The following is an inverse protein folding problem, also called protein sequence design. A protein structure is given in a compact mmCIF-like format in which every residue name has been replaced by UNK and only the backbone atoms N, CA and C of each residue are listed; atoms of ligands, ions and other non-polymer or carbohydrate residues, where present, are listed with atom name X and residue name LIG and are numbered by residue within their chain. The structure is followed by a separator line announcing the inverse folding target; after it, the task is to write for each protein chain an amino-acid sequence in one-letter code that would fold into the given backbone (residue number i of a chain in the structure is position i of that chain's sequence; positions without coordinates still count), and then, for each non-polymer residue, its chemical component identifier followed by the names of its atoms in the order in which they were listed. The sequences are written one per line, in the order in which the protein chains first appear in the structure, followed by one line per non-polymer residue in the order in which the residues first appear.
data_IF_806076998202
#
_entry.id   IF_806076998202
#
_cell.length_a   1.000
_cell.length_b   1.000
_cell.length_c   1.000
_cell.angle_alpha   90.00
_cell.angle_beta   90.00
_cell.angle_gamma   90.00
#
_symmetry.space_group_name_H-M   'P 1'
#
loop_
_entity.id
_entity.type
_entity.pdbx_description
1 polymer ?
#
# COMPACT_ATOMS: atom_id res chain seq x y z
N UNK A 1 19.31 5.49 3.51
CA UNK A 1 17.98 4.58 3.43
C UNK A 1 16.51 5.62 3.63
N UNK A 2 15.72 5.85 2.99
CA UNK A 2 14.61 6.18 3.29
C UNK A 2 13.67 5.64 4.07
N UNK A 3 13.13 5.93 5.52
CA UNK A 3 11.99 6.05 6.38
C UNK A 3 11.19 5.16 5.77
N UNK A 4 10.36 3.64 6.15
CA UNK A 4 9.36 3.12 5.55
C UNK A 4 7.93 3.88 5.68
N UNK A 5 8.11 4.81 6.63
CA UNK A 5 6.96 5.82 6.50
C UNK A 5 6.57 6.88 5.33
N UNK A 6 7.71 7.24 4.73
CA UNK A 6 8.18 8.14 3.28
C UNK A 6 8.03 6.92 1.99
N UNK A 7 8.25 5.91 2.26
CA UNK A 7 7.82 4.70 1.32
C UNK A 7 6.89 4.62 1.18
N UNK A 8 6.25 4.05 2.32
CA UNK A 8 4.86 3.91 2.32
C UNK A 8 4.05 5.45 1.93
N UNK A 9 3.81 6.01 2.08
CA UNK A 9 3.14 8.01 1.91
C UNK A 9 3.96 8.30 0.31
N UNK A 10 4.61 7.65 -0.49
CA UNK A 10 5.16 7.49 -2.12
C UNK A 10 4.18 6.86 -2.32
N UNK A 11 4.25 5.58 -2.03
CA UNK A 11 3.35 4.28 -2.78
C UNK A 11 1.78 5.12 -2.69
N UNK A 12 1.23 4.98 -1.86
CA UNK A 12 -0.22 6.36 -1.51
C UNK A 12 -0.12 7.34 -2.50
N UNK A 13 0.67 7.90 -2.90
CA UNK A 13 0.90 9.23 -3.50
C UNK A 13 0.79 8.68 -5.29
N UNK A 14 1.45 7.61 -5.30
CA UNK A 14 1.72 7.17 -6.90
C UNK A 14 0.46 6.31 -6.94
N UNK A 15 -0.67 5.56 -5.85
CA UNK A 15 -1.69 5.59 -6.44
C UNK A 15 -2.85 5.93 -6.55
N UNK A 16 -2.70 7.52 -6.08
CA UNK A 16 -3.56 8.37 -6.17
C UNK A 16 -3.63 9.04 -7.88
N UNK A 17 -2.20 8.98 -7.97
CA UNK A 17 -2.03 9.77 -9.39
C UNK A 17 -1.65 8.85 -10.59
N UNK A 18 -1.88 7.57 -10.36
CA UNK A 18 -1.54 7.08 -11.46
C UNK A 18 -2.54 5.78 -11.53
N UNK A 19 -3.39 5.48 -10.33
CA UNK A 19 -4.72 4.36 -10.47
C UNK A 19 -5.87 4.96 -10.94
N UNK A 20 -6.67 5.40 -12.00
CA UNK A 20 -8.13 5.60 -12.41
C UNK A 20 -8.73 5.27 -11.03
N UNK A 21 -10.07 6.18 -10.22
CA UNK A 21 -10.82 5.90 -9.47
C UNK A 21 -10.21 5.29 -8.18
N UNK A 22 -9.10 5.32 -8.02
CA UNK A 22 -8.34 5.13 -6.49
C UNK A 22 -9.13 6.08 -5.46
N UNK A 23 -9.90 5.25 -4.53
CA UNK A 23 -10.33 5.36 -3.18
C UNK A 23 -9.47 4.31 -2.39
N UNK A 24 -9.00 4.76 -1.24
CA UNK A 24 -8.29 4.55 0.14
C UNK A 24 -9.41 4.07 0.68
N UNK A 25 -10.37 3.22 1.40
CA UNK A 25 -11.38 2.83 2.32
C UNK A 25 -10.37 2.67 3.45
N UNK A 26 -9.28 2.18 3.76
CA UNK A 26 -8.64 2.00 4.90
C UNK A 26 -7.34 1.88 5.25
N UNK A 27 -6.23 2.17 5.87
CA UNK A 27 -4.87 2.18 6.95
C UNK A 27 -4.80 1.68 7.70
N UNK A 28 -4.27 0.78 8.15
CA UNK A 28 -3.74 0.10 9.31
C UNK A 28 -2.10 -0.61 9.07
N UNK A 29 -1.42 0.52 10.34
CA UNK A 29 -0.10 0.34 10.35
C UNK A 29 -0.36 -0.91 11.43
N UNK A 30 0.53 -2.04 11.21
CA UNK A 30 0.59 -3.12 12.10
C UNK A 30 2.01 -3.41 11.98
N UNK A 31 2.00 -4.62 13.35
CA UNK A 31 3.38 -5.23 13.10
C UNK A 31 3.39 -6.77 12.78
N UNK A 32 3.91 -6.86 12.38
CA UNK A 32 4.10 -8.45 11.61
C UNK A 32 5.84 -9.12 12.56
N UNK A 33 5.89 -9.52 13.41
CA UNK A 33 6.76 -10.72 13.88
C UNK A 33 7.86 -9.56 14.00
N UNK A 34 7.89 -8.45 14.43
CA UNK A 34 8.66 -7.40 14.64
C UNK A 34 9.01 -6.45 13.91
N UNK A 35 8.35 -6.80 12.77
CA UNK A 35 8.48 -6.25 11.50
C UNK A 35 7.81 -4.82 10.89
N UNK A 36 8.06 -3.30 10.89
CA UNK A 36 6.78 -2.71 10.35
C UNK A 36 6.22 -2.89 8.97
N UNK A 37 4.85 -2.82 9.33
CA UNK A 37 4.24 -3.17 7.89
C UNK A 37 2.70 -1.79 7.92
N UNK A 38 2.16 -1.91 6.70
CA UNK A 38 1.01 -1.19 6.25
C UNK A 38 0.43 -1.88 5.83
N UNK A 39 -0.63 -2.20 6.05
CA UNK A 39 -2.07 -2.60 5.38
C UNK A 39 -3.21 -1.51 4.64
N UNK A 40 -3.08 -1.57 3.23
CA UNK A 40 -3.97 -0.76 2.65
C UNK A 40 -4.93 -1.73 1.55
N UNK A 41 -6.14 -0.96 2.46
CA UNK A 41 -7.35 -1.38 1.64
C UNK A 41 -8.06 -0.37 0.68
N UNK A 42 -8.00 -0.54 -0.40
CA UNK A 42 -8.28 0.38 -1.66
C UNK A 42 -9.30 -0.15 -2.51
N UNK A 43 -9.83 0.51 -3.74
CA UNK A 43 -9.95 -0.15 -4.88
C UNK A 43 -9.64 1.17 -6.18
N UNK A 44 -10.02 0.67 -7.15
CA UNK A 44 -9.60 1.48 -8.02
C UNK A 44 -10.38 1.25 -9.42
N UNK A 45 -10.41 1.74 -10.38
CA UNK A 45 -11.17 1.65 -11.92
C UNK A 45 -9.94 0.72 -12.72
N UNK A 46 -9.71 -0.32 -13.19
CA UNK A 46 -9.42 -1.14 -14.01
C UNK A 46 -10.10 -1.95 -15.45
N UNK A 47 -9.76 -0.69 -16.58
CA UNK A 47 -10.64 -1.50 -17.63
C UNK A 47 -12.35 -0.61 -17.94
N UNK A 48 -12.61 0.12 -16.77
CA UNK A 48 -13.69 0.02 -16.67
C UNK A 48 -14.56 -0.32 -15.44
N UNK A 49 -14.08 -1.30 -14.99
CA UNK A 49 -14.30 -2.12 -13.62
C UNK A 49 -13.80 -1.87 -12.10
N UNK A 50 -14.50 -1.97 -11.11
CA UNK A 50 -13.75 -1.50 -9.84
C UNK A 50 -13.27 -2.70 -9.29
N UNK A 51 -11.99 -2.37 -9.04
CA UNK A 51 -11.28 -3.87 -8.42
C UNK A 51 -10.81 -3.59 -6.94
N UNK A 52 -10.95 -4.22 -5.78
CA UNK A 52 -10.84 -3.99 -4.94
C UNK A 52 -9.71 -4.77 -3.83
N UNK A 53 -8.96 -4.26 -3.46
CA UNK A 53 -7.51 -4.53 -3.24
C UNK A 53 -7.24 -4.39 -1.78
N UNK A 54 -6.40 -5.37 -0.88
CA UNK A 54 -5.89 -5.55 0.64
C UNK A 54 -4.57 -6.03 0.05
N UNK A 55 -3.33 -4.99 0.22
CA UNK A 55 -2.22 -4.68 -0.21
C UNK A 55 -1.50 -4.28 1.53
N UNK A 56 -0.49 -4.95 1.72
CA UNK A 56 0.59 -5.31 2.72
C UNK A 56 1.52 -5.23 2.47
N UNK A 57 2.37 -4.18 3.13
CA UNK A 57 3.74 -3.61 2.55
C UNK A 57 4.79 -3.72 4.30
N UNK A 58 5.61 -4.75 4.16
CA UNK A 58 6.38 -4.85 4.89
C UNK A 58 7.71 -4.70 4.65
N UNK A 59 8.09 -4.22 5.72
CA UNK A 59 9.51 -3.54 6.22
C UNK A 59 10.75 -4.41 6.58
N UNK A 60 11.45 -4.78 5.03
CA UNK A 60 12.55 -5.80 4.85
C UNK A 60 13.78 -5.52 4.32
N UNK A 61 14.62 -5.47 4.60
CA UNK A 61 16.34 -6.03 3.98
C UNK A 61 16.45 -6.94 3.03
N UNK A 62 16.97 -6.73 2.00
CA UNK A 62 17.21 -5.41 1.51
C UNK A 62 16.01 -4.97 0.68
N UNK A 63 14.87 -5.39 0.51
CA UNK A 63 14.11 -4.98 -0.21
C UNK A 63 12.40 -4.83 0.95
N UNK A 64 11.78 -4.27 0.06
CA UNK A 64 10.12 -4.14 1.19
C UNK A 64 9.34 -5.38 0.25
N UNK A 65 8.73 -6.08 1.34
CA UNK A 65 8.24 -7.57 1.00
C UNK A 65 6.54 -7.04 0.61
N UNK A 66 5.65 -6.99 -0.46
CA UNK A 66 5.21 -6.82 -1.01
C UNK A 66 3.84 -8.23 -0.81
N UNK A 67 2.66 -8.51 -0.26
CA UNK A 67 2.11 -9.46 -0.36
C UNK A 67 -0.01 -8.95 -0.72
N UNK A 68 -0.38 -9.67 -0.65
CA UNK A 68 -2.04 -9.54 -1.31
C UNK A 68 -2.88 -10.34 -0.90
#
# INVERSE_FOLDING_TARGET
DAPFADYVARQLENAEKQLPGFKLHKRWDINIHGHAAVLLDYQWQREGRDLMLRQVFIERRPAVLITT
#
